data_IF_118174538733
#
_entry.id   IF_118174538733
#
_cell.length_a   1.000
_cell.length_b   1.000
_cell.length_c   1.000
_cell.angle_alpha   90.00
_cell.angle_beta   90.00
_cell.angle_gamma   90.00
#
_symmetry.space_group_name_H-M   'P 1'
#
loop_
_entity.id
_entity.type
_entity.pdbx_description
1 polymer ?
#
# COMPACT_ATOMS: atom_id res chain seq x y z
N UNK A 1 15.80 -3.40 22.05
CA UNK A 1 14.55 -2.81 22.26
C UNK A 1 14.78 -2.45 23.53
N UNK A 2 14.93 -2.82 24.64
CA UNK A 2 15.34 -1.86 26.22
C UNK A 2 15.96 -0.62 25.95
N UNK A 3 16.88 -0.40 25.09
CA UNK A 3 17.34 1.32 25.30
C UNK A 3 16.56 2.06 24.24
N UNK A 4 15.18 1.67 23.85
CA UNK A 4 14.45 2.40 22.62
C UNK A 4 13.03 2.73 23.37
N UNK A 5 12.43 1.97 24.09
CA UNK A 5 11.33 2.42 24.78
C UNK A 5 11.07 1.84 25.98
N UNK A 6 10.03 2.20 26.69
CA UNK A 6 10.42 1.18 27.54
C UNK A 6 8.92 0.29 27.57
N UNK A 7 8.27 0.02 26.46
CA UNK A 7 7.10 -0.43 26.19
C UNK A 7 7.70 -1.67 25.84
N UNK A 8 9.47 -2.21 25.47
CA UNK A 8 10.10 -2.96 24.45
C UNK A 8 9.66 -3.54 23.50
N UNK A 9 9.23 -4.95 23.43
CA UNK A 9 8.77 -5.22 22.25
C UNK A 9 7.73 -5.20 21.86
N UNK A 10 6.43 -4.57 23.10
CA UNK A 10 4.73 -4.56 22.64
C UNK A 10 5.05 -2.79 22.72
N UNK A 11 5.74 -2.44 22.25
CA UNK A 11 5.82 -0.63 21.07
C UNK A 11 5.22 -1.09 20.21
N UNK A 12 4.48 0.31 19.67
CA UNK A 12 3.75 0.32 18.57
C UNK A 12 5.17 -0.13 17.32
N UNK A 13 4.14 -0.61 16.26
CA UNK A 13 4.86 -1.29 15.24
C UNK A 13 6.16 -0.30 14.65
N UNK A 14 5.44 1.10 14.29
CA UNK A 14 6.50 2.01 13.70
C UNK A 14 7.33 2.18 14.85
N UNK A 15 7.39 1.99 15.82
CA UNK A 15 9.05 2.32 16.95
C UNK A 15 9.62 0.56 16.79
N UNK A 16 9.03 -0.45 17.29
CA UNK A 16 9.85 -1.63 17.07
C UNK A 16 10.74 -1.71 15.82
N UNK A 17 9.87 -1.37 14.41
CA UNK A 17 10.71 -1.17 13.09
C UNK A 17 11.79 -0.18 12.84
N UNK A 18 11.34 0.81 13.43
CA UNK A 18 12.90 1.88 13.60
C UNK A 18 13.71 1.36 14.25
N UNK A 19 14.04 0.86 15.39
CA UNK A 19 14.95 0.56 16.23
C UNK A 19 15.75 -1.13 15.67
N UNK A 20 14.47 -2.10 15.04
CA UNK A 20 14.72 -2.91 14.38
C UNK A 20 15.90 -2.71 13.11
N UNK A 21 15.23 -1.58 12.27
CA UNK A 21 16.28 -0.62 11.35
C UNK A 21 17.65 -0.13 11.75
N UNK A 22 17.89 0.06 12.77
CA UNK A 22 19.06 1.22 13.40
C UNK A 22 19.98 0.40 14.46
N UNK A 23 19.31 -0.88 14.61
CA UNK A 23 20.53 -2.30 15.08
C UNK A 23 20.87 -2.49 13.98
N UNK A 24 20.27 -3.17 12.79
CA UNK A 24 20.55 -3.53 11.48
C UNK A 24 22.14 -3.24 10.95
N UNK A 25 21.77 -1.19 10.73
CA UNK A 25 22.63 -0.71 10.31
C UNK A 25 23.83 -0.34 10.66
N UNK A 26 23.63 -0.13 12.63
CA UNK A 26 24.91 -0.37 13.18
C UNK A 26 25.83 -1.32 13.07
N UNK A 27 25.21 -2.47 13.42
CA UNK A 27 26.23 -3.66 13.09
C UNK A 27 26.22 -4.96 12.18
N UNK A 28 25.83 -3.74 10.84
CA UNK A 28 26.12 -3.99 9.57
C UNK A 28 25.69 -5.57 8.98
N UNK A 29 24.54 -5.94 9.55
CA UNK A 29 23.89 -6.88 9.65
C UNK A 29 21.97 -7.06 8.47
N UNK A 30 21.92 -8.34 7.84
CA UNK A 30 20.91 -8.70 7.10
C UNK A 30 19.49 -8.85 7.82
N UNK A 31 20.36 -9.22 8.75
CA UNK A 31 18.89 -9.53 9.86
C UNK A 31 19.26 -9.48 11.45
N UNK A 32 17.66 -9.46 11.68
CA UNK A 32 17.62 -9.59 13.61
C UNK A 32 17.11 -11.11 13.92
N UNK A 33 17.01 -11.32 15.32
CA UNK A 33 16.36 -12.48 15.29
C UNK A 33 14.85 -12.30 16.22
N UNK A 34 14.05 -12.95 16.17
CA UNK A 34 12.57 -13.24 17.30
C UNK A 34 13.08 -14.48 17.59
N UNK A 35 13.02 -14.89 18.98
CA UNK A 35 13.62 -16.00 19.83
C UNK A 35 12.43 -15.91 20.40
N UNK A 36 11.17 -17.11 20.38
CA UNK A 36 10.48 -18.19 20.97
C UNK A 36 10.91 -18.83 21.68
N UNK A 37 12.17 -19.68 21.55
CA UNK A 37 12.53 -20.61 21.87
C UNK A 37 13.39 -20.38 23.78
N UNK A 38 13.61 -19.28 23.95
CA UNK A 38 14.08 -18.79 25.17
C UNK A 38 13.39 -17.91 26.01
N UNK A 39 12.15 -17.36 25.37
CA UNK A 39 11.47 -16.89 25.81
C UNK A 39 9.87 -16.76 25.77
N UNK A 40 9.31 -17.89 25.37
CA UNK A 40 7.96 -18.00 24.74
C UNK A 40 7.76 -18.46 26.60
N UNK A 41 6.75 -18.30 27.47
CA UNK A 41 6.37 -19.04 28.80
C UNK A 41 4.91 -19.05 28.69
N UNK A 42 4.05 -19.08 27.79
CA UNK A 42 2.93 -19.84 27.44
C UNK A 42 2.91 -21.10 27.89
N UNK A 43 1.79 -21.60 28.34
CA UNK A 43 0.77 -22.98 28.97
C UNK A 43 0.82 -24.11 27.67
N UNK A 44 0.65 -23.26 26.54
CA UNK A 44 0.12 -24.02 25.20
C UNK A 44 1.72 -24.12 24.59
N UNK A 45 1.95 -25.86 24.34
CA UNK A 45 3.19 -25.89 23.43
C UNK A 45 3.29 -24.78 22.16
N UNK A 46 4.54 -24.35 21.96
CA UNK A 46 4.99 -23.61 20.78
C UNK A 46 4.58 -23.97 19.21
N UNK A 47 4.49 -25.30 18.71
CA UNK A 47 4.07 -25.99 18.11
C UNK A 47 2.92 -25.58 18.43
N UNK A 48 1.85 -26.33 18.70
CA UNK A 48 0.40 -25.78 18.96
C UNK A 48 0.18 -24.41 18.37
N UNK A 49 0.46 -23.62 19.85
CA UNK A 49 -0.05 -22.12 19.43
C UNK A 49 -0.15 -21.62 17.93
N UNK A 50 1.36 -21.75 18.00
CA UNK A 50 2.14 -21.12 16.49
C UNK A 50 2.17 -22.05 15.30
N UNK A 51 1.15 -22.69 15.32
CA UNK A 51 1.48 -24.31 14.23
C UNK A 51 1.73 -23.68 12.80
N UNK A 52 0.76 -22.95 12.52
CA UNK A 52 1.12 -22.21 11.00
C UNK A 52 3.04 -21.47 10.85
N UNK A 53 2.96 -20.56 12.07
CA UNK A 53 4.72 -20.40 11.98
C UNK A 53 5.36 -20.99 11.67
N UNK A 54 5.20 -22.35 13.50
CA UNK A 54 6.06 -23.41 13.25
C UNK A 54 6.27 -24.43 11.69
N UNK A 55 5.12 -24.62 11.14
CA UNK A 55 5.15 -25.64 9.75
C UNK A 55 6.11 -24.53 8.81
N UNK A 56 5.55 -23.32 8.65
CA UNK A 56 6.49 -22.38 7.88
C UNK A 56 7.69 -22.19 7.93
N UNK A 57 8.43 -21.67 9.00
CA UNK A 57 9.60 -21.90 9.78
C UNK A 57 10.16 -23.18 9.71
N UNK A 58 9.96 -24.57 9.97
CA UNK A 58 10.30 -25.93 9.83
C UNK A 58 10.68 -26.06 8.15
N UNK A 59 9.42 -26.10 7.49
CA UNK A 59 9.73 -26.23 5.99
C UNK A 59 10.76 -25.47 5.25
N UNK A 60 11.39 -24.52 6.03
CA UNK A 60 12.64 -23.51 5.37
C UNK A 60 13.98 -23.92 6.40
N UNK A 61 13.72 -25.22 7.36
CA UNK A 61 14.83 -25.57 8.22
C UNK A 61 15.17 -25.19 9.22
N UNK A 62 14.08 -24.27 9.80
CA UNK A 62 14.45 -23.67 11.34
C UNK A 62 12.89 -24.27 12.17
N UNK A 63 13.86 -24.78 13.26
CA UNK A 63 12.74 -25.30 14.70
C UNK A 63 12.77 -23.95 15.22
N UNK A 64 11.64 -23.09 14.92
CA UNK A 64 11.27 -22.25 16.07
C UNK A 64 11.12 -22.85 17.51
N UNK A 65 11.43 -24.15 17.93
CA UNK A 65 10.97 -24.54 18.94
C UNK A 65 12.68 -24.43 19.98
N UNK A 66 13.41 -24.63 19.01
CA UNK A 66 15.33 -24.80 19.53
C UNK A 66 16.60 -23.70 19.32
N UNK A 67 15.54 -22.69 18.20
CA UNK A 67 16.08 -21.54 17.53
C UNK A 67 15.64 -20.49 17.26
N UNK A 68 16.14 -19.06 17.33
CA UNK A 68 15.24 -18.00 16.96
C UNK A 68 15.34 -17.73 15.53
N UNK A 69 14.00 -17.00 15.28
CA UNK A 69 13.58 -16.98 13.90
C UNK A 69 14.17 -15.76 13.24
N UNK A 70 15.12 -15.51 11.81
CA UNK A 70 15.68 -14.65 10.96
C UNK A 70 14.42 -13.59 10.91
N UNK A 71 14.41 -12.55 11.16
CA UNK A 71 13.59 -11.59 10.74
C UNK A 71 14.27 -9.86 9.86
N UNK A 72 13.05 -9.61 9.41
CA UNK A 72 13.37 -7.91 9.19
C UNK A 72 12.28 -7.44 8.69
N UNK A 73 12.43 -5.68 8.80
CA UNK A 73 11.04 -5.25 8.15
C UNK A 73 10.87 -5.43 7.05
N UNK A 74 9.19 -5.40 6.55
CA UNK A 74 8.60 -5.06 5.22
C UNK A 74 7.60 -4.41 4.87
N UNK A 75 7.56 -4.08 3.95
CA UNK A 75 5.94 -3.28 4.20
C UNK A 75 5.37 -4.33 4.20
N UNK A 76 3.69 -3.64 4.48
CA UNK A 76 2.52 -4.65 4.82
C UNK A 76 1.52 -4.23 4.58
N UNK A 77 1.05 -2.90 5.07
CA UNK A 77 -0.08 -2.10 4.83
C UNK A 77 -0.36 -0.62 4.40
N UNK A 78 -1.50 -0.45 3.86
CA UNK A 78 -1.65 0.75 3.01
C UNK A 78 -2.58 1.67 4.15
N UNK A 79 -2.09 2.60 4.74
CA UNK A 79 -2.85 3.11 5.53
C UNK A 79 -3.79 4.31 4.59
N UNK A 80 -3.19 4.89 3.96
CA UNK A 80 -3.43 6.24 2.72
C UNK A 80 -4.49 5.29 1.96
N UNK A 81 -4.73 5.85 0.73
CA UNK A 81 -6.22 5.22 -0.40
C UNK A 81 -6.43 7.05 -1.03
N UNK A 82 -7.56 6.26 -1.42
CA UNK A 82 -8.30 7.11 -1.90
C UNK A 82 -9.33 7.68 -1.18
N UNK A 83 -9.42 9.06 -0.96
CA UNK A 83 -10.51 9.64 0.22
C UNK A 83 -11.67 9.27 -0.06
N UNK A 84 -11.89 8.81 1.06
CA UNK A 84 -14.03 8.74 0.94
C UNK A 84 -14.57 9.18 2.55
N UNK A 85 -15.82 9.88 2.23
CA UNK A 85 -16.32 9.96 3.47
C UNK A 85 -16.79 8.49 4.39
N UNK A 86 -17.85 8.79 5.42
CA UNK A 86 -18.06 7.73 6.58
C UNK A 86 -18.94 7.14 5.53
N UNK A 87 -19.33 6.99 4.15
CA UNK A 87 -20.19 5.76 3.49
C UNK A 87 -19.29 5.12 2.68
N UNK A 88 -18.11 5.99 2.29
CA UNK A 88 -17.01 5.33 1.75
C UNK A 88 -17.32 5.86 0.04
N UNK A 89 -18.01 7.15 -0.32
CA UNK A 89 -18.32 7.57 -1.38
C UNK A 89 -16.92 8.52 -1.27
N UNK A 90 -15.94 8.26 -2.40
CA UNK A 90 -15.38 9.49 -3.50
C UNK A 90 -15.33 10.75 -3.39
N UNK A 91 -14.29 11.42 -4.15
CA UNK A 91 -15.29 13.03 -4.58
C UNK A 91 -15.41 12.87 -6.16
N UNK A 92 -15.51 11.76 -6.55
CA UNK A 92 -16.22 11.34 -7.64
C UNK A 92 -17.06 11.01 -7.60
N UNK A 93 -18.52 11.25 -8.27
CA UNK A 93 -20.05 11.13 -8.18
C UNK A 93 -19.63 9.47 -8.44
N UNK A 94 -20.69 8.52 -8.01
CA UNK A 94 -20.99 7.27 -8.31
C UNK A 94 -19.69 6.36 -8.04
N UNK A 95 -18.81 6.86 -7.61
CA UNK A 95 -17.33 5.96 -7.46
C UNK A 95 -17.17 6.17 -5.73
N UNK A 96 -17.09 4.28 -5.59
CA UNK A 96 -16.70 4.39 -3.74
C UNK A 96 -15.61 3.68 -4.14
N UNK A 97 -14.73 3.74 -2.85
CA UNK A 97 -13.78 2.79 -2.87
C UNK A 97 -14.10 2.41 -0.65
N UNK A 98 -13.72 0.98 -0.62
CA UNK A 98 -13.46 0.36 0.90
C UNK A 98 -12.27 -0.47 0.66
N UNK A 99 -12.24 -0.78 1.86
CA UNK A 99 -11.26 -1.35 2.23
C UNK A 99 -9.35 -1.15 2.21
N UNK A 100 -8.45 -1.25 2.24
CA UNK A 100 -7.51 -0.95 2.32
C UNK A 100 -6.83 0.47 0.67
N UNK A 101 -7.67 0.09 -0.02
CA UNK A 101 -7.67 0.56 -1.01
C UNK A 101 -8.36 2.24 -0.69
N UNK A 102 -9.05 2.30 0.10
CA UNK A 102 -9.38 3.65 0.53
C UNK A 102 -8.75 4.10 1.88
N UNK A 103 -9.06 5.58 1.70
CA UNK A 103 -8.56 6.24 2.94
C UNK A 103 -9.38 6.89 3.65
N UNK A 104 -10.20 5.63 4.48
CA UNK A 104 -11.43 6.29 5.67
C UNK A 104 -10.90 7.57 6.07
N UNK A 105 -10.18 7.33 7.15
CA UNK A 105 -9.01 7.65 8.59
C UNK A 105 -9.28 7.16 9.68
N UNK A 106 -9.78 5.88 9.94
CA UNK A 106 -9.55 5.02 10.97
C UNK A 106 -8.15 4.88 11.44
N UNK A 107 -7.01 4.81 10.54
CA UNK A 107 -5.49 4.52 10.46
C UNK A 107 -4.63 5.43 10.68
N UNK A 108 -5.53 6.36 10.79
CA UNK A 108 -4.58 7.41 10.68
C UNK A 108 -2.60 7.52 10.23
N UNK A 109 -2.13 7.76 11.11
CA UNK A 109 -0.62 7.60 10.71
C UNK A 109 0.08 6.58 10.85
N UNK A 110 -1.08 5.46 11.86
CA UNK A 110 -0.23 4.21 12.01
C UNK A 110 -1.28 3.22 12.39
N UNK A 111 -1.49 2.01 11.50
CA UNK A 111 -2.81 1.05 11.45
C UNK A 111 -2.67 0.33 12.56
N UNK A 112 -3.57 0.11 13.92
CA UNK A 112 -3.68 -0.82 14.88
C UNK A 112 -3.83 -2.25 14.16
N UNK A 113 -3.21 -3.28 14.98
CA UNK A 113 -3.16 -4.78 14.62
C UNK A 113 -4.77 -5.27 14.28
N UNK A 114 -5.30 -6.16 13.98
CA UNK A 114 -6.29 -6.45 13.34
C UNK A 114 -7.63 -5.80 13.06
N UNK A 115 -7.60 -4.86 12.73
CA UNK A 115 -8.66 -3.52 12.15
C UNK A 115 -8.26 -3.85 10.82
N UNK A 116 -7.50 -3.98 9.85
CA UNK A 116 -8.16 -4.24 8.57
C UNK A 116 -8.99 -4.81 7.65
N UNK A 117 -9.24 -5.80 8.02
CA UNK A 117 -10.37 -6.72 7.78
C UNK A 117 -11.99 -6.40 8.14
N UNK A 118 -11.57 -5.76 9.57
CA UNK A 118 -12.99 -5.19 9.99
C UNK A 118 -13.34 -3.87 9.48
N UNK A 119 -12.27 -3.11 8.59
CA UNK A 119 -12.47 -2.07 8.00
C UNK A 119 -13.34 -2.42 6.70
N UNK A 120 -13.00 -3.52 6.14
CA UNK A 120 -13.07 -3.63 4.92
C UNK A 120 -14.75 -4.27 4.74
N UNK A 121 -14.96 -5.21 5.92
CA UNK A 121 -15.62 -5.59 6.19
C UNK A 121 -17.13 -4.12 6.24
N UNK A 122 -17.02 -3.20 7.71
CA UNK A 122 -17.77 -2.17 7.71
C UNK A 122 -17.85 -1.14 6.82
N UNK A 123 -16.78 -0.58 6.05
CA UNK A 123 -17.28 -0.01 4.82
C UNK A 123 -17.59 -0.46 3.48
N UNK A 124 -17.17 -1.67 3.61
CA UNK A 124 -17.83 -2.64 2.54
C UNK A 124 -19.28 -2.71 2.85
N UNK A 125 -20.15 -2.83 3.86
CA UNK A 125 -21.79 -2.84 3.79
C UNK A 125 -22.22 -1.33 4.12
N UNK A 126 -21.78 -0.27 4.87
CA UNK A 126 -21.56 1.06 4.71
C UNK A 126 -21.84 1.42 2.97
N UNK A 127 -21.01 1.24 2.62
CA UNK A 127 -20.75 1.97 1.04
C UNK A 127 -22.07 0.82 -0.09
N UNK A 128 -22.61 -0.02 0.13
CA UNK A 128 -23.49 -0.77 -0.41
C UNK A 128 -24.99 -0.30 -0.06
N UNK A 129 -25.21 0.10 1.25
CA UNK A 129 -26.37 0.93 1.68
C UNK A 129 -26.43 2.08 1.25
N UNK A 130 -25.21 3.04 1.03
CA UNK A 130 -25.21 4.01 0.29
C UNK A 130 -25.18 4.10 -0.89
N UNK A 131 -24.96 2.87 -1.21
CA UNK A 131 -25.12 2.97 -2.88
C UNK A 131 -26.88 2.22 -3.33
N UNK A 132 -27.32 1.68 -2.52
CA UNK A 132 -28.59 1.19 -2.75
C UNK A 132 -29.67 2.37 -2.49
N UNK A 133 -29.32 3.34 -1.61
CA UNK A 133 -30.07 4.62 -1.26
C UNK A 133 -29.92 5.53 -2.65
N UNK A 134 -28.62 5.99 -2.60
CA UNK A 134 -28.88 6.51 -4.16
C UNK A 134 -29.64 6.36 -5.35
N UNK A 135 -29.70 5.13 -5.36
CA UNK A 135 -30.25 4.37 -6.60
C UNK A 135 -31.92 4.41 -6.30
N UNK A 136 -32.09 4.86 -4.88
CA UNK A 136 -33.56 4.84 -4.74
C UNK A 136 -34.06 6.21 -4.77
N UNK A 137 -33.11 7.39 -4.02
CA UNK A 137 -33.37 8.57 -4.36
C UNK A 137 -33.46 9.32 -5.83
N UNK A 138 -33.15 8.58 -6.91
CA UNK A 138 -33.31 9.26 -7.93
C UNK A 138 -34.83 9.27 -8.28
N UNK A 139 -35.05 10.77 -8.12
CA UNK A 139 -36.52 10.94 -8.36
C UNK A 139 -36.96 10.63 -10.00
N UNK A 140 -37.90 9.66 -10.15
CA UNK A 140 -39.04 9.72 -11.31
C UNK A 140 -39.87 11.06 -11.30
N UNK A 141 -38.75 12.10 -11.85
CA UNK A 141 -38.86 13.38 -12.47
C UNK A 141 -38.91 14.48 -11.30
N UNK A 142 -38.84 15.66 -11.96
CA UNK A 142 -39.16 16.68 -11.35
C UNK A 142 -38.37 17.50 -9.97
N UNK A 143 -36.75 18.81 -9.93
CA UNK A 143 -36.27 19.31 -9.45
C UNK A 143 -35.20 19.72 -9.48
N UNK A 144 -34.45 20.52 -10.80
CA UNK A 144 -33.48 21.58 -10.24
C UNK A 144 -32.09 21.15 -9.86
N UNK A 145 -31.95 19.76 -8.88
CA UNK A 145 -30.21 19.33 -8.30
C UNK A 145 -29.95 17.93 -8.69
N UNK A 146 -31.31 16.84 -8.39
CA UNK A 146 -30.94 15.57 -8.10
C UNK A 146 -31.02 14.82 -9.65
N UNK A 147 -31.64 15.39 -10.39
CA UNK A 147 -31.74 14.43 -11.77
C UNK A 147 -30.61 14.46 -12.38
N UNK A 148 -29.63 14.75 -12.62
CA UNK A 148 -28.50 14.87 -13.86
C UNK A 148 -27.87 13.35 -13.05
N UNK A 149 -27.78 13.48 -11.56
CA UNK A 149 -27.09 12.10 -11.29
C UNK A 149 -27.58 10.84 -11.40
N UNK A 150 -28.67 10.62 -11.77
CA UNK A 150 -29.54 9.60 -12.27
C UNK A 150 -29.65 8.66 -13.05
N UNK A 151 -29.13 9.83 -14.38
CA UNK A 151 -29.36 9.43 -15.71
C UNK A 151 -28.65 8.96 -16.48
N UNK A 152 -28.61 7.39 -16.91
CA UNK A 152 -27.68 6.68 -17.70
C UNK A 152 -26.89 7.64 -18.54
N UNK A 153 -25.52 7.70 -18.36
CA UNK A 153 -24.46 8.56 -19.57
C UNK A 153 -25.16 8.34 -20.93
N UNK A 154 -25.10 8.92 -21.28
CA UNK A 154 -25.89 9.08 -22.89
C UNK A 154 -24.97 8.18 -23.51
N UNK A 155 -25.82 7.45 -24.73
CA UNK A 155 -24.55 6.69 -25.75
C UNK A 155 -24.22 7.73 -26.35
N UNK A 156 -24.11 8.92 -26.79
CA UNK A 156 -23.42 9.73 -27.37
C UNK A 156 -22.75 10.27 -26.97
N UNK A 157 -22.27 9.97 -25.38
CA UNK A 157 -21.34 10.85 -24.89
C UNK A 157 -20.51 9.29 -24.65
N UNK A 158 -20.87 8.39 -24.84
CA UNK A 158 -20.06 6.76 -25.13
C UNK A 158 -19.26 7.01 -25.83
N UNK A 159 -19.88 7.27 -27.14
CA UNK A 159 -19.81 7.06 -28.65
C UNK A 159 -18.51 8.27 -28.81
N UNK A 160 -18.17 9.12 -27.96
CA UNK A 160 -17.13 9.94 -27.90
C UNK A 160 -16.10 9.33 -27.32
N UNK A 161 -16.47 8.50 -26.72
CA UNK A 161 -14.86 7.72 -26.03
C UNK A 161 -14.73 6.77 -27.21
N UNK A 162 -13.06 7.47 -27.68
CA UNK A 162 -12.59 6.41 -28.37
C UNK A 162 -11.88 5.10 -28.10
N UNK A 163 -12.66 4.13 -28.49
CA UNK A 163 -11.96 2.79 -28.71
C UNK A 163 -10.46 2.58 -28.49
N UNK A 164 -10.20 1.56 -27.57
CA UNK A 164 -8.67 1.60 -27.52
C UNK A 164 -8.24 0.78 -28.49
N UNK A 165 -7.62 1.67 -29.56
CA UNK A 165 -6.68 1.00 -30.61
C UNK A 165 -5.39 0.57 -30.60
N UNK A 166 -5.22 -0.87 -31.11
CA UNK A 166 -3.77 -1.31 -31.26
C UNK A 166 -2.53 -0.83 -31.98
N UNK A 167 -1.75 -0.01 -31.17
CA UNK A 167 -0.28 0.43 -32.06
C UNK A 167 -0.49 -0.61 -33.54
N UNK A 168 -0.36 0.26 -34.70
CA UNK A 168 -0.25 -0.92 -35.49
C UNK A 168 1.35 -1.77 -35.86
N UNK A 169 2.05 -0.96 -35.29
CA UNK A 169 3.94 -1.96 -35.14
C UNK A 169 3.36 -1.69 -33.41
N UNK A 170 3.32 -2.83 -32.51
CA UNK A 170 3.66 -2.52 -31.13
C UNK A 170 4.76 -3.33 -31.01
N UNK A 171 5.41 -2.30 -30.51
CA UNK A 171 6.42 -2.83 -29.41
C UNK A 171 5.84 -4.13 -28.41
N UNK A 172 6.95 -4.91 -28.19
CA UNK A 172 6.76 -5.64 -27.49
C UNK A 172 7.70 -5.85 -26.21
N UNK A 173 6.99 -5.13 -25.03
CA UNK A 173 7.76 -5.50 -23.90
C UNK A 173 8.37 -6.16 -23.98
N UNK A 174 9.92 -6.51 -23.39
CA UNK A 174 10.69 -8.14 -23.31
C UNK A 174 10.60 -8.08 -21.57
N UNK A 175 10.23 -9.16 -20.96
CA UNK A 175 10.29 -9.26 -19.52
C UNK A 175 10.90 -8.98 -18.77
N UNK A 176 12.42 -9.13 -19.51
CA UNK A 176 13.20 -8.10 -18.48
C UNK A 176 13.60 -6.62 -18.45
N UNK A 177 13.17 -5.93 -19.22
CA UNK A 177 13.21 -4.72 -19.04
C UNK A 177 11.99 -4.30 -17.95
N UNK A 178 10.61 -5.12 -17.94
CA UNK A 178 9.96 -5.13 -17.06
C UNK A 178 10.18 -5.51 -15.34
N UNK A 179 10.29 -6.50 -15.30
CA UNK A 179 11.60 -7.03 -14.46
C UNK A 179 12.42 -5.45 -13.48
N UNK A 180 13.54 -5.27 -14.70
CA UNK A 180 14.06 -4.21 -14.32
C UNK A 180 13.72 -2.41 -14.06
N UNK A 181 12.37 -2.63 -14.51
CA UNK A 181 11.64 -1.36 -14.26
C UNK A 181 11.11 -1.47 -12.78
N UNK A 182 10.32 -2.73 -12.64
CA UNK A 182 9.90 -3.03 -11.21
C UNK A 182 10.97 -3.04 -10.31
N UNK A 183 12.26 -3.21 -10.22
CA UNK A 183 13.21 -3.15 -9.37
C UNK A 183 13.52 -2.29 -9.26
N UNK A 184 13.83 -0.93 -10.09
CA UNK A 184 14.10 0.10 -10.25
C UNK A 184 12.93 1.10 -8.79
N UNK A 185 12.02 1.09 -9.14
CA UNK A 185 10.68 1.24 -8.52
C UNK A 185 11.16 0.91 -6.87
N UNK A 186 10.88 -0.14 -6.80
CA UNK A 186 11.10 -1.20 -5.90
C UNK A 186 12.54 -0.38 -4.76
N UNK A 187 13.68 -0.69 -5.40
CA UNK A 187 14.67 -0.13 -4.81
C UNK A 187 14.76 1.39 -4.38
N UNK A 188 14.38 2.26 -5.04
CA UNK A 188 13.87 3.82 -5.28
C UNK A 188 12.73 3.88 -3.70
N UNK A 189 12.04 3.08 -3.57
CA UNK A 189 10.87 3.27 -2.61
C UNK A 189 11.71 2.71 -1.11
N UNK A 190 12.46 1.30 -1.33
CA UNK A 190 12.91 1.19 -0.27
C UNK A 190 14.18 2.33 0.40
N UNK A 191 15.08 2.59 -0.85
CA UNK A 191 16.20 3.16 -0.75
C UNK A 191 15.88 4.59 0.57
N UNK A 192 14.86 5.33 -0.48
CA UNK A 192 14.12 6.73 0.32
C UNK A 192 12.80 7.03 0.40
N UNK A 193 12.03 6.24 0.01
CA UNK A 193 10.52 6.45 0.55
C UNK A 193 10.07 5.29 2.31
N UNK A 194 11.50 4.77 2.58
CA UNK A 194 10.75 3.36 3.49
C UNK A 194 10.99 3.66 4.84
N UNK A 195 11.48 3.38 5.78
CA UNK A 195 11.29 3.63 7.39
C UNK A 195 11.37 5.06 7.80
N UNK A 196 12.54 5.37 7.54
CA UNK A 196 13.36 6.41 7.75
C UNK A 196 13.68 7.50 6.45
N UNK A 197 13.16 8.77 6.33
CA UNK A 197 13.26 9.43 5.33
C UNK A 197 13.88 10.88 6.12
N UNK A 198 14.41 11.34 4.22
CA UNK A 198 14.97 12.92 4.79
C UNK A 198 14.59 13.45 3.12
N UNK A 199 14.56 15.18 3.57
CA UNK A 199 14.23 16.01 2.31
C UNK A 199 15.27 15.51 0.98
N UNK A 200 16.87 15.11 1.33
CA UNK A 200 17.38 14.96 0.28
C UNK A 200 16.94 13.98 -0.59
N UNK A 201 16.74 12.86 -0.04
CA UNK A 201 16.65 11.25 0.05
C UNK A 201 14.95 11.51 -1.08
N UNK A 202 13.94 12.07 -0.46
CA UNK A 202 13.17 11.96 -0.88
C UNK A 202 12.77 12.65 -2.42
N UNK A 203 13.24 13.67 -2.24
CA UNK A 203 13.71 14.35 -3.66
C UNK A 203 14.70 13.88 -5.01
N UNK A 204 15.57 13.02 -4.22
CA UNK A 204 15.97 11.93 -4.95
C UNK A 204 15.54 10.97 -5.84
N UNK A 205 14.32 10.31 -5.16
CA UNK A 205 13.03 9.27 -5.19
C UNK A 205 12.48 9.99 -6.25
N UNK A 206 11.79 11.20 -6.31
CA UNK A 206 10.98 12.12 -6.93
C UNK A 206 11.17 12.56 -8.37
N UNK A 207 12.64 12.62 -8.31
CA UNK A 207 13.33 13.19 -9.53
C UNK A 207 13.20 11.67 -10.45
N UNK A 208 13.85 10.24 -9.69
CA UNK A 208 13.78 9.39 -10.13
C UNK A 208 12.77 8.48 -11.15
N UNK A 209 11.64 8.61 -10.19
CA UNK A 209 10.68 8.05 -10.23
C UNK A 209 9.61 8.98 -11.21
N UNK A 210 9.99 10.33 -11.60
CA UNK A 210 9.05 10.83 -12.55
C UNK A 210 10.03 11.02 -14.36
N UNK A 211 11.66 10.48 -14.19
CA UNK A 211 11.98 9.95 -15.11
C UNK A 211 11.69 8.59 -15.60
N UNK A 212 11.07 7.62 -14.76
CA UNK A 212 11.18 5.89 -15.12
C UNK A 212 9.57 6.48 -15.90
N UNK A 213 8.48 7.05 -14.94
CA UNK A 213 6.98 7.54 -15.33
C UNK A 213 7.16 7.69 -17.21
N UNK A 214 7.81 8.72 -17.21
CA UNK A 214 8.14 9.44 -18.76
C UNK A 214 8.59 8.24 -19.67
N UNK A 215 9.05 7.19 -19.23
CA UNK A 215 9.71 5.96 -20.24
C UNK A 215 8.61 5.19 -20.14
N UNK A 216 8.01 4.73 -19.13
CA UNK A 216 7.04 3.96 -19.14
C UNK A 216 6.17 4.54 -19.96
N UNK A 217 5.40 5.72 -19.18
CA UNK A 217 4.30 5.89 -20.00
C UNK A 217 4.67 5.86 -21.85
N UNK A 218 5.60 6.41 -21.87
CA UNK A 218 5.88 6.78 -23.43
C UNK A 218 5.61 5.18 -24.17
N UNK A 219 6.33 4.04 -24.02
CA UNK A 219 6.55 2.85 -23.80
C UNK A 219 5.02 1.80 -23.79
N UNK A 220 4.36 2.48 -22.67
CA UNK A 220 2.80 2.00 -23.06
C UNK A 220 2.06 2.53 -23.97
N UNK A 221 2.13 3.59 -24.73
CA UNK A 221 1.63 4.40 -25.70
C UNK A 221 2.24 3.37 -27.19
N UNK A 222 2.82 2.64 -27.23
CA UNK A 222 3.37 1.67 -28.43
C UNK A 222 3.62 0.68 -28.09
N UNK A 223 3.00 0.00 -27.09
CA UNK A 223 3.05 -1.40 -26.46
C UNK A 223 1.85 -2.09 -26.68
N UNK A 224 1.79 -3.04 -26.86
CA UNK A 224 0.93 -3.98 -26.58
C UNK A 224 0.18 -4.26 -25.25
N UNK A 225 -1.09 -3.85 -24.95
CA UNK A 225 -1.84 -3.75 -23.52
C UNK A 225 -1.50 -4.97 -22.80
N UNK A 226 -0.45 -5.38 -22.10
CA UNK A 226 -1.02 -6.31 -20.84
C UNK A 226 -1.27 -6.24 -19.57
N UNK A 227 -1.44 -7.31 -18.83
CA UNK A 227 -1.39 -7.26 -17.45
C UNK A 227 -0.37 -6.69 -16.71
N UNK A 228 1.06 -6.70 -17.39
CA UNK A 228 2.50 -6.57 -16.76
C UNK A 228 2.52 -5.02 -16.93
N UNK A 229 2.37 -4.36 -18.30
CA UNK A 229 2.38 -3.02 -18.25
C UNK A 229 1.61 -2.16 -18.03
N UNK A 230 0.43 -2.62 -17.45
CA UNK A 230 -0.76 -1.76 -16.87
C UNK A 230 -0.21 -1.60 -15.39
N UNK A 231 0.32 -2.89 -14.32
CA UNK A 231 0.77 -3.07 -13.40
C UNK A 231 1.77 -1.93 -13.28
N UNK A 232 2.72 -2.22 -14.10
CA UNK A 232 4.13 -1.26 -14.08
C UNK A 232 3.60 0.37 -13.97
N UNK A 233 2.56 0.47 -15.17
CA UNK A 233 1.99 2.16 -15.13
C UNK A 233 1.85 1.99 -13.86
N UNK A 234 0.85 1.25 -12.98
CA UNK A 234 0.31 1.91 -11.69
C UNK A 234 1.18 2.20 -10.53
N UNK A 235 1.89 1.04 -10.56
CA UNK A 235 3.29 0.73 -9.70
C UNK A 235 3.79 1.94 -9.92
N UNK A 236 4.44 2.70 -10.64
CA UNK A 236 5.15 4.21 -10.62
C UNK A 236 4.06 5.39 -10.22
N UNK A 237 2.84 5.63 -10.63
CA UNK A 237 2.05 6.30 -10.38
C UNK A 237 2.00 6.57 -8.67
N UNK A 238 2.00 4.98 -8.47
CA UNK A 238 1.30 5.08 -6.95
C UNK A 238 2.27 5.45 -5.93
N UNK A 239 3.71 4.97 -6.83
CA UNK A 239 4.76 5.43 -5.76
C UNK A 239 5.26 6.87 -5.70
N UNK A 240 5.12 7.65 -7.08
CA UNK A 240 4.99 8.81 -6.97
C UNK A 240 3.93 9.81 -6.25
N UNK A 241 2.72 8.79 -5.83
CA UNK A 241 1.87 9.86 -5.24
C UNK A 241 2.56 9.37 -3.74
N UNK A 242 2.74 8.89 -3.39
CA UNK A 242 3.48 8.00 -2.59
C UNK A 242 4.78 9.43 -1.24
N UNK A 243 5.66 9.36 -2.44
CA UNK A 243 6.88 10.29 -2.61
C UNK A 243 6.11 11.86 -2.53
N UNK A 244 5.32 12.07 -2.90
CA UNK A 244 4.89 13.35 -3.08
C UNK A 244 4.24 13.45 -1.92
N UNK A 245 3.60 12.64 -1.42
CA UNK A 245 2.68 13.37 -0.36
C UNK A 245 3.96 12.97 1.05
N UNK A 246 4.94 12.20 1.03
CA UNK A 246 5.85 11.92 2.02
C UNK A 246 6.47 13.84 2.17
N UNK A 247 7.01 13.87 0.77
CA UNK A 247 7.47 15.13 0.61
C UNK A 247 6.78 16.62 1.29
N UNK A 248 5.33 16.28 0.53
CA UNK A 248 4.78 17.81 1.28
C UNK A 248 4.45 17.36 2.98
N UNK A 249 4.15 16.40 3.32
CA UNK A 249 4.18 16.84 4.89
C UNK A 249 6.04 16.34 6.11
N UNK A 250 6.09 17.46 6.96
CA UNK A 250 7.11 17.42 7.28
C UNK A 250 7.16 17.30 8.49
N UNK A 251 6.40 16.61 9.46
CA UNK A 251 5.78 16.28 10.92
C UNK A 251 6.48 14.68 10.60
N UNK A 252 7.44 14.40 11.54
CA UNK A 252 7.33 13.15 11.59
C UNK A 252 5.97 12.54 12.85
N UNK A 253 5.33 11.16 11.88
CA UNK A 253 3.74 10.88 12.70
C UNK A 253 3.70 9.53 12.46
N UNK A 254 3.78 8.86 13.50
CA UNK A 254 3.55 7.29 13.31
C UNK A 254 4.53 6.85 12.47
N UNK A 255 3.92 6.33 11.08
CA UNK A 255 4.40 5.29 9.84
C UNK A 255 5.23 6.48 9.16
N UNK A 256 5.42 7.69 9.38
CA UNK A 256 5.80 9.27 8.40
C UNK A 256 7.18 9.51 9.32
N UNK A 257 8.28 8.88 9.14
CA UNK A 257 9.44 9.48 10.25
C UNK A 257 10.31 10.15 8.94
N UNK A 258 10.69 11.51 8.99
CA UNK A 258 11.46 11.88 8.60
C UNK A 258 12.60 12.82 9.95
N UNK A 259 14.07 12.83 9.89
CA UNK A 259 14.90 12.89 10.32
C UNK A 259 15.07 14.60 10.17
N UNK A 260 14.49 15.38 9.02
CA UNK A 260 14.85 16.64 9.04
C UNK A 260 13.08 17.21 9.44
#
# INVERSE_FOLDING_TARGET
MHTYTPQKELAPRDIVTRAIYEEMAEQGVDHLFLDLASHYKGEVPIKERFSRIYATCLSGGIDITREPIPIVPAAHYFCGGVKVDLSGRTSIRRLFAVGETACTGIHGANRLASTSLLEGLFWGKRAAEACSAASQEAPASNGACGAECAQPVSSERFDRILDWEKPANPERFEPSLMYQDWNMIKLTMWNHAGIVRTRKGLQRAEADLNYHEHRINRFYHEACLTRDIIELRNGVTAARLIVGAAMHNRKSIGCHFRLD
#
